data_IF_281601026610
#
_entry.id   IF_281601026610
#
_cell.length_a   1.000
_cell.length_b   1.000
_cell.length_c   1.000
_cell.angle_alpha   90.00
_cell.angle_beta   90.00
_cell.angle_gamma   90.00
#
_symmetry.space_group_name_H-M   'P 1'
#
loop_
_entity.id
_entity.type
_entity.pdbx_description
1 polymer ?
#
# COMPACT_ATOMS: atom_id res chain seq x y z
N UNK A 1 -11.04 -5.66 -13.82
CA UNK A 1 -10.33 -6.84 -13.79
C UNK A 1 -9.48 -7.32 -15.07
N UNK A 2 -7.96 -7.23 -14.97
CA UNK A 2 -6.58 -7.34 -15.90
C UNK A 2 -6.75 -8.81 -16.43
N UNK A 3 -7.03 -9.45 -17.36
CA UNK A 3 -6.82 -10.86 -17.66
C UNK A 3 -5.42 -11.44 -17.97
N UNK A 4 -4.57 -9.78 -18.22
CA UNK A 4 -3.05 -9.77 -18.27
C UNK A 4 -2.31 -9.32 -16.84
N UNK A 5 -2.73 -8.69 -15.48
CA UNK A 5 -1.96 -8.38 -14.46
C UNK A 5 -3.31 -8.77 -13.50
N UNK A 6 -2.94 -9.71 -12.91
CA UNK A 6 -4.02 -9.70 -12.09
C UNK A 6 -3.73 -8.94 -10.78
N UNK A 7 -4.57 -8.47 -10.20
CA UNK A 7 -4.12 -8.02 -8.54
C UNK A 7 -4.97 -8.41 -7.66
N UNK A 8 -4.45 -9.11 -6.54
CA UNK A 8 -4.99 -9.60 -5.56
C UNK A 8 -4.83 -8.89 -4.56
N UNK A 9 -5.74 -8.40 -3.82
CA UNK A 9 -5.55 -7.17 -2.66
C UNK A 9 -5.96 -8.16 -0.90
N UNK A 10 -4.96 -8.36 0.01
CA UNK A 10 -5.73 -8.38 1.47
C UNK A 10 -6.05 -7.33 2.01
N UNK A 11 -7.19 -6.95 2.25
CA UNK A 11 -8.24 -5.53 3.56
C UNK A 11 -7.43 -6.15 4.54
N UNK A 12 -6.71 -5.31 5.66
CA UNK A 12 -7.09 -5.41 6.54
C UNK A 12 -5.86 -4.78 8.09
N UNK A 13 -6.51 -4.87 9.20
CA UNK A 13 -5.40 -3.78 10.11
C UNK A 13 -3.83 -4.65 10.23
N UNK A 14 -2.91 -3.77 10.01
CA UNK A 14 -1.61 -4.72 10.36
C UNK A 14 -1.05 -5.31 12.20
N UNK A 15 -1.38 -6.83 11.80
CA UNK A 15 -1.55 -7.16 13.21
C UNK A 15 -2.56 -8.44 13.67
N UNK A 16 -3.32 -7.24 12.35
CA UNK A 16 -4.92 -8.54 13.05
C UNK A 16 -4.77 -9.89 12.32
N UNK A 17 -3.46 -10.67 11.45
CA UNK A 17 -2.68 -11.55 10.91
C UNK A 17 -2.37 -11.38 9.44
N UNK A 18 -2.80 -10.17 9.18
CA UNK A 18 -2.38 -9.70 7.67
C UNK A 18 -0.54 -10.04 7.63
N UNK A 19 0.35 -10.13 8.05
CA UNK A 19 1.12 -10.62 8.12
C UNK A 19 1.39 -12.04 7.91
N UNK A 20 0.92 -13.03 8.91
CA UNK A 20 0.74 -14.11 8.54
C UNK A 20 0.35 -14.58 7.19
N UNK A 21 -1.17 -13.81 7.14
CA UNK A 21 -1.60 -14.25 5.94
C UNK A 21 -0.70 -13.66 4.25
N UNK A 22 -0.08 -12.42 4.32
CA UNK A 22 1.08 -12.27 3.32
C UNK A 22 2.32 -13.40 3.38
N UNK A 23 3.01 -13.95 4.72
CA UNK A 23 3.41 -14.83 4.39
C UNK A 23 3.30 -16.29 4.06
N UNK A 24 1.95 -16.86 4.19
CA UNK A 24 1.66 -17.85 3.59
C UNK A 24 1.24 -17.55 2.18
N UNK A 25 0.82 -16.66 1.51
CA UNK A 25 0.84 -16.07 0.40
C UNK A 25 2.16 -15.95 -0.27
N UNK A 26 3.05 -15.33 0.31
CA UNK A 26 4.60 -15.60 0.05
C UNK A 26 5.03 -17.23 -0.88
N UNK A 27 4.79 -17.54 0.58
CA UNK A 27 5.10 -19.40 0.15
C UNK A 27 3.97 -20.01 -0.45
N UNK A 28 3.33 -19.73 -1.25
CA UNK A 28 2.39 -20.10 -2.39
C UNK A 28 2.90 -19.80 -3.35
N UNK A 29 3.61 -18.82 -3.59
CA UNK A 29 3.61 -17.93 -5.14
C UNK A 29 5.12 -18.83 -4.87
N UNK A 30 6.24 -18.63 -4.31
CA UNK A 30 7.18 -19.54 -3.84
C UNK A 30 6.94 -20.95 -4.58
N UNK A 31 6.17 -21.76 -4.12
CA UNK A 31 5.97 -23.06 -4.50
C UNK A 31 5.37 -22.93 -5.93
N UNK A 32 4.72 -22.57 -6.66
CA UNK A 32 3.83 -22.19 -8.01
C UNK A 32 4.84 -21.67 -8.98
N UNK A 33 6.21 -21.03 -8.27
CA UNK A 33 7.26 -20.63 -9.32
C UNK A 33 6.11 -18.92 -9.85
N UNK A 34 5.87 -18.34 -8.78
CA UNK A 34 5.38 -16.95 -9.18
C UNK A 34 6.09 -15.69 -8.79
N UNK A 35 5.96 -14.83 -10.04
CA UNK A 35 7.13 -13.25 -9.60
C UNK A 35 5.80 -12.47 -9.15
N UNK A 36 5.61 -12.16 -7.99
CA UNK A 36 4.53 -11.18 -7.25
C UNK A 36 5.47 -9.55 -7.63
N UNK A 37 4.49 -8.88 -7.54
CA UNK A 37 5.00 -7.33 -7.27
C UNK A 37 4.13 -7.05 -5.80
N UNK A 38 5.04 -7.05 -4.78
CA UNK A 38 4.56 -7.00 -3.33
C UNK A 38 4.28 -5.32 -3.08
N UNK A 39 2.88 -5.05 -2.46
CA UNK A 39 2.82 -3.44 -2.22
C UNK A 39 2.00 -3.43 -0.84
N UNK A 40 2.70 -2.64 -0.13
CA UNK A 40 2.62 -2.58 1.16
C UNK A 40 1.36 -1.22 1.13
N UNK A 41 0.24 -0.93 2.38
CA UNK A 41 -0.36 -0.37 2.17
C UNK A 41 -0.12 1.11 3.10
N UNK A 42 0.50 1.23 3.40
CA UNK A 42 1.44 2.08 4.56
C UNK A 42 2.33 2.84 3.38
N UNK A 43 2.61 2.67 2.10
CA UNK A 43 3.15 3.24 1.15
C UNK A 43 2.56 4.60 0.81
N UNK A 44 1.15 4.17 0.65
CA UNK A 44 0.65 5.55 -0.19
C UNK A 44 -0.16 6.47 1.24
N UNK A 45 0.25 6.48 2.70
CA UNK A 45 0.04 7.21 3.52
C UNK A 45 0.51 8.94 3.06
N UNK A 46 -0.55 9.91 3.14
CA UNK A 46 -0.30 11.46 2.86
C UNK A 46 1.36 11.72 3.70
N UNK A 47 1.04 11.59 5.38
CA UNK A 47 2.17 12.12 5.89
C UNK A 47 3.08 10.91 6.82
N UNK A 48 4.44 11.31 6.84
CA UNK A 48 5.62 11.16 7.56
C UNK A 48 4.57 11.19 8.97
N UNK A 49 5.53 9.79 9.95
CA UNK A 49 4.86 9.66 11.71
C UNK A 49 5.24 11.41 11.98
N UNK A 50 6.00 12.31 11.85
CA UNK A 50 5.82 13.60 12.47
C UNK A 50 4.99 14.52 12.04
N UNK A 51 4.69 14.33 10.57
CA UNK A 51 3.59 15.54 9.64
C UNK A 51 2.18 14.92 10.47
N UNK A 52 2.19 13.63 10.50
CA UNK A 52 1.19 12.85 10.97
C UNK A 52 0.61 13.04 12.79
N UNK A 53 1.61 13.31 13.35
CA UNK A 53 1.25 13.98 14.81
C UNK A 53 1.05 15.15 14.55
N UNK A 54 1.41 16.24 13.88
CA UNK A 54 1.14 17.17 13.73
C UNK A 54 -0.12 17.47 13.23
N UNK A 55 -0.79 16.52 12.41
CA UNK A 55 -1.78 16.84 11.77
C UNK A 55 -3.16 16.17 12.75
N UNK A 56 -2.59 15.25 13.49
CA UNK A 56 -3.69 14.97 14.87
C UNK A 56 -3.73 16.06 15.71
N UNK A 57 -3.01 16.65 16.02
CA UNK A 57 -2.83 17.89 16.83
C UNK A 57 -3.56 19.20 16.81
N UNK A 58 -3.69 19.15 15.17
CA UNK A 58 -4.15 20.29 14.36
C UNK A 58 -5.45 20.06 14.45
N UNK A 59 -5.82 19.02 14.24
CA UNK A 59 -7.52 18.46 13.86
C UNK A 59 -7.98 18.70 15.18
N UNK A 60 -7.32 18.22 16.40
CA UNK A 60 -7.84 18.38 18.04
C UNK A 60 -8.62 19.61 18.12
N UNK A 61 -7.91 21.18 17.81
CA UNK A 61 -7.58 21.99 18.02
C UNK A 61 -9.07 22.10 17.38
N UNK A 62 -9.84 21.89 16.43
CA UNK A 62 -10.57 22.00 16.09
C UNK A 62 -11.86 21.00 16.22
N UNK A 63 -11.64 20.53 17.03
CA UNK A 63 -12.57 19.05 17.44
C UNK A 63 -12.89 18.22 16.25
N UNK A 64 -11.91 17.71 15.47
CA UNK A 64 -11.84 16.96 14.47
C UNK A 64 -11.20 15.78 14.68
N UNK A 65 -11.13 14.99 14.27
CA UNK A 65 -10.34 13.53 14.04
C UNK A 65 -9.79 13.20 12.84
N UNK A 66 -8.31 13.12 12.60
CA UNK A 66 -7.69 12.50 11.68
C UNK A 66 -7.29 10.53 11.90
N UNK A 67 -7.27 10.02 11.23
CA UNK A 67 -7.18 8.63 12.03
C UNK A 67 -6.35 7.83 10.10
N UNK A 68 -5.49 6.90 10.68
CA UNK A 68 -4.79 6.29 9.56
C UNK A 68 -5.41 5.36 8.47
N UNK A 69 -7.00 5.20 9.08
CA UNK A 69 -8.34 4.29 8.42
C UNK A 69 -8.94 5.86 7.60
N UNK A 70 -9.04 6.69 7.56
CA UNK A 70 -9.30 7.82 6.96
C UNK A 70 -8.65 8.24 5.76
N UNK A 71 -9.61 8.43 4.60
CA UNK A 71 -9.42 9.68 3.41
C UNK A 71 -8.07 10.63 3.12
N UNK A 72 -8.37 11.26 4.46
CA UNK A 72 -7.37 12.41 4.88
C UNK A 72 -5.84 11.76 5.40
N UNK A 73 -5.86 11.17 5.78
CA UNK A 73 -4.55 10.01 5.98
C UNK A 73 -3.62 9.28 4.98
N UNK A 74 -4.64 9.42 3.84
CA UNK A 74 -3.97 8.32 2.36
C UNK A 74 -4.54 8.61 1.56
N UNK A 75 -3.84 8.54 0.72
CA UNK A 75 -3.55 8.63 -1.35
C UNK A 75 -4.54 7.83 -1.78
N UNK A 76 -5.34 7.47 -1.69
CA UNK A 76 -6.53 6.98 -2.58
C UNK A 76 -6.29 7.58 -3.88
N UNK A 77 -6.03 8.53 -4.42
CA UNK A 77 -5.76 8.79 -5.79
C UNK A 77 -4.02 8.02 -6.18
N UNK A 78 -3.33 8.04 -5.71
CA UNK A 78 -2.18 7.37 -6.19
C UNK A 78 -2.29 5.76 -6.10
N UNK A 79 -3.23 5.41 -5.14
CA UNK A 79 -3.26 4.06 -4.89
C UNK A 79 -4.29 3.52 -6.17
N UNK A 80 -4.71 4.61 -6.57
CA UNK A 80 -5.91 4.19 -7.78
C UNK A 80 -4.95 3.89 -9.13
N UNK A 81 -4.50 5.10 -9.34
CA UNK A 81 -3.48 5.19 -10.17
C UNK A 81 -2.72 4.03 -10.26
N UNK A 82 -1.97 3.29 -8.97
CA UNK A 82 -1.10 2.07 -9.46
C UNK A 82 -2.00 1.23 -9.88
N UNK A 83 -2.91 0.77 -9.51
CA UNK A 83 -4.21 -0.22 -9.68
C UNK A 83 -4.37 -0.71 -11.08
N UNK A 84 -4.48 0.88 -11.76
CA UNK A 84 -4.97 1.48 -12.77
C UNK A 84 -3.69 0.83 -13.82
N UNK A 85 -2.55 1.40 -13.57
CA UNK A 85 -1.49 1.37 -14.40
C UNK A 85 -1.08 -0.28 -14.19
N UNK A 86 -0.74 -0.67 -13.25
CA UNK A 86 -0.67 -2.38 -12.89
C UNK A 86 -1.62 -2.96 -14.02
N UNK A 87 -3.05 -3.34 -13.91
CA UNK A 87 -3.79 -3.77 -14.53
C UNK A 87 -4.01 -3.79 -15.61
N UNK A 88 -2.86 -2.44 -16.37
CA UNK A 88 -3.27 -2.09 -17.84
C UNK A 88 -1.65 -2.44 -18.25
N UNK A 89 -0.57 -2.53 -18.03
CA UNK A 89 0.72 -3.01 -18.50
C UNK A 89 1.64 -3.33 -17.46
N UNK A 90 1.25 -3.73 -16.62
CA UNK A 90 1.85 -4.26 -15.18
C UNK A 90 3.30 -3.29 -14.84
N UNK A 91 3.26 -2.35 -15.03
CA UNK A 91 4.06 -1.59 -14.82
C UNK A 91 3.39 -0.58 -13.08
N UNK A 92 4.37 0.22 -12.58
CA UNK A 92 3.71 0.70 -11.41
C UNK A 92 5.12 1.59 -10.37
N UNK A 93 4.56 2.52 -9.41
CA UNK A 93 5.66 3.03 -9.24
C UNK A 93 5.06 2.55 -7.33
N UNK A 94 6.27 2.43 -6.83
CA UNK A 94 5.96 2.26 -5.45
C UNK A 94 7.44 3.15 -4.39
N UNK A 95 6.96 3.41 -3.27
CA UNK A 95 7.44 3.92 -2.18
C UNK A 95 7.46 2.81 -1.11
N UNK A 96 8.61 2.80 0.52
CA UNK A 96 8.50 2.22 1.42
C UNK A 96 8.59 2.74 2.58
N UNK A 97 7.54 2.70 2.78
CA UNK A 97 7.28 3.37 4.35
C UNK A 97 7.80 2.98 5.45
N UNK A 98 9.00 3.39 5.91
CA UNK A 98 9.91 2.76 6.82
C UNK A 98 9.47 2.49 8.44
N UNK A 99 9.26 1.68 8.95
CA UNK A 99 8.57 1.30 10.43
C UNK A 99 9.48 0.99 11.48
N UNK A 100 10.91 0.72 11.54
CA UNK A 100 11.92 0.68 12.22
C UNK A 100 13.06 1.19 11.30
N UNK A 101 14.49 1.28 12.54
CA UNK A 101 16.09 1.85 12.63
C UNK A 101 16.06 0.44 11.46
N UNK A 102 16.49 -0.50 11.28
CA UNK A 102 16.57 -1.58 10.63
C UNK A 102 16.66 -1.48 9.32
N UNK A 103 14.58 -0.83 8.69
CA UNK A 103 14.50 -0.52 7.79
C UNK A 103 15.03 0.52 7.05
N UNK A 104 15.39 1.94 7.98
CA UNK A 104 15.38 2.87 7.80
C UNK A 104 17.63 3.23 7.62
N UNK A 105 18.44 2.57 7.88
CA UNK A 105 19.84 2.95 7.87
C UNK A 105 20.47 2.51 6.89
N UNK A 106 19.71 1.36 6.02
CA UNK A 106 20.46 1.30 4.51
C UNK A 106 20.08 2.94 3.29
N UNK A 107 18.67 3.48 3.84
CA UNK A 107 18.54 5.03 3.34
C UNK A 107 19.42 5.74 4.19
N UNK A 108 19.69 5.59 4.93
CA UNK A 108 20.17 7.01 6.05
C UNK A 108 18.96 7.95 6.11
N UNK A 109 17.66 7.10 6.55
CA UNK A 109 16.96 7.88 7.13
C UNK A 109 16.40 7.60 8.25
N UNK A 110 14.92 8.32 8.70
CA UNK A 110 14.56 7.79 10.04
C UNK A 110 13.21 7.06 10.16
N UNK A 111 13.06 6.18 10.64
CA UNK A 111 11.97 5.46 11.21
C UNK A 111 10.77 6.63 11.15
N UNK A 112 9.28 6.30 10.29
CA UNK A 112 8.46 7.08 10.26
C UNK A 112 8.24 7.52 8.47
N UNK A 113 9.29 7.72 7.97
CA UNK A 113 9.61 8.59 6.56
C UNK A 113 9.58 7.37 5.27
N UNK A 114 9.12 8.38 4.35
CA UNK A 114 9.02 7.11 2.82
C UNK A 114 10.65 7.01 2.24
N UNK A 115 10.96 6.31 1.68
CA UNK A 115 11.78 5.95 0.90
C UNK A 115 11.17 6.90 -0.21
N UNK A 116 12.16 7.09 -1.36
CA UNK A 116 11.90 8.07 -2.67
C UNK A 116 11.14 7.31 -3.48
N UNK A 117 10.13 7.51 -4.63
CA UNK A 117 9.03 5.98 -5.40
C UNK A 117 10.54 5.34 -6.14
N UNK A 118 9.80 4.27 -6.97
CA UNK A 118 10.95 3.65 -7.57
C UNK A 118 9.71 2.93 -8.40
N UNK A 119 10.33 2.42 -9.68
CA UNK A 119 9.98 1.19 -10.67
C UNK A 119 9.68 0.27 -9.87
N UNK A 120 7.92 -0.50 -10.10
CA UNK A 120 8.51 -1.78 -9.86
C UNK A 120 8.99 -2.59 -10.65
N UNK A 121 9.22 -4.03 -10.39
CA UNK A 121 9.91 -4.81 -11.03
C UNK A 121 9.34 -5.27 -12.41
N UNK A 122 9.92 -5.26 -13.26
CA UNK A 122 9.86 -5.89 -14.56
C UNK A 122 9.45 -7.52 -14.40
N UNK A 123 8.72 -7.72 -15.49
CA UNK A 123 7.96 -8.99 -15.40
C UNK A 123 7.39 -9.55 -14.30
N UNK A 124 6.70 -9.51 -13.79
CA UNK A 124 5.56 -9.86 -12.58
C UNK A 124 4.42 -10.40 -13.48
N UNK A 125 4.40 -11.53 -12.52
CA UNK A 125 2.96 -12.45 -13.31
C UNK A 125 1.66 -11.67 -12.37
N UNK A 126 1.61 -11.01 -11.12
CA UNK A 126 0.61 -10.48 -10.57
C UNK A 126 1.37 -9.40 -9.43
N UNK A 127 0.30 -8.79 -9.15
CA UNK A 127 0.66 -7.69 -8.28
C UNK A 127 -0.26 -7.98 -6.93
N UNK A 128 0.22 -8.20 -5.44
CA UNK A 128 -0.03 -8.62 -4.24
C UNK A 128 0.41 -7.11 -3.83
N UNK A 129 -0.83 -6.86 -3.15
CA UNK A 129 -1.26 -5.87 -1.93
C UNK A 129 -1.83 -6.42 -0.72
N UNK A 130 -1.05 -5.56 0.30
CA UNK A 130 -1.49 -5.69 1.65
C UNK A 130 -1.60 -4.75 2.56
N UNK A 131 -2.81 -4.22 2.88
CA UNK A 131 -3.14 -2.74 3.41
C UNK A 131 -4.45 -2.27 4.06
N UNK A 132 -4.76 -1.62 4.63
CA UNK A 132 -6.37 -1.18 4.87
C UNK A 132 -7.00 -0.69 3.84
N UNK A 133 -7.13 -0.47 2.68
CA UNK A 133 -7.29 0.61 1.59
C UNK A 133 -7.51 -0.55 0.30
N UNK A 134 -7.51 -1.96 -0.17
CA UNK A 134 -7.15 -2.65 -0.64
C UNK A 134 -8.25 -2.86 -1.75
N UNK A 135 -9.46 -2.67 -1.25
CA UNK A 135 -11.03 -2.22 -1.65
C UNK A 135 -12.08 -1.28 -1.25
N UNK A 136 -10.79 0.08 -1.28
CA UNK A 136 -11.77 1.65 -0.61
C UNK A 136 -12.55 1.87 -2.23
N UNK A 137 -13.79 2.05 -1.67
CA UNK A 137 -14.52 3.07 -2.60
C UNK A 137 -14.84 4.24 -2.30
N UNK A 138 -14.34 5.46 -2.36
CA UNK A 138 -15.61 6.53 -2.17
C UNK A 138 -15.64 7.73 -3.73
N UNK A 139 -16.04 9.14 -2.97
CA UNK A 139 -16.79 9.14 -4.14
C UNK A 139 -16.20 10.23 -5.47
N UNK A 140 -14.95 10.16 -5.14
CA UNK A 140 -13.87 9.94 -5.77
C UNK A 140 -12.96 9.52 -6.30
N UNK A 141 -12.87 8.17 -6.14
CA UNK A 141 -11.89 6.74 -6.15
C UNK A 141 -12.52 5.42 -6.01
N UNK A 142 -12.53 4.79 -6.97
CA UNK A 142 -12.70 3.39 -6.78
C UNK A 142 -11.57 2.58 -7.16
N UNK A 143 -10.96 1.68 -6.00
CA UNK A 143 -10.10 0.99 -5.81
C UNK A 143 -10.37 -0.85 -5.99
N UNK A 144 -11.28 -1.14 -5.66
CA UNK A 144 -11.91 -2.41 -5.88
C UNK A 144 -12.24 -2.50 -7.20
N UNK A 145 -12.69 -1.89 -8.11
CA UNK A 145 -13.04 -2.32 -9.68
C UNK A 145 -11.81 -3.01 -9.93
N UNK A 146 -10.44 -2.43 -9.59
CA UNK A 146 -9.56 -3.22 -10.13
C UNK A 146 -8.60 -4.37 -9.81
N UNK A 147 -9.08 -4.89 -8.83
CA UNK A 147 -8.64 -5.97 -7.80
C UNK A 147 -9.61 -7.52 -8.27
N UNK A 148 -8.58 -8.52 -8.27
CA UNK A 148 -9.68 -9.70 -9.02
C UNK A 148 -9.71 -10.59 -7.90
N UNK A 149 -8.96 -10.55 -6.88
CA UNK A 149 -9.34 -11.45 -6.00
C UNK A 149 -9.13 -10.12 -4.02
N UNK A 150 -9.98 -10.11 -3.77
CA UNK A 150 -10.41 -9.16 -2.68
C UNK A 150 -10.47 -10.36 -1.39
#
# INVERSE_FOLDING_TARGET
MSAKHPIIAITGSSGAGTTTTTNAVKHIFRSLDINAAFIEGDSFHRYTRPEMDKKIREAQQQSKHISYFGREANDFGALEDLFTKYGETGEGKLRRYLHTFDEAVPYNQLPGTFTPWQELEQNTDLMFYEGLHGGVVDEDHDVAKHVDLL
#
